data_IF_156440604269
#
_entry.id   IF_156440604269
#
_cell.length_a   1.000
_cell.length_b   1.000
_cell.length_c   1.000
_cell.angle_alpha   90.00
_cell.angle_beta   90.00
_cell.angle_gamma   90.00
#
_symmetry.space_group_name_H-M   'P 1'
#
loop_
_entity.id
_entity.type
_entity.pdbx_description
1 polymer ?
#
# COMPACT_ATOMS: atom_id res chain seq x y z
N UNK A 1 -24.75 6.38 -47.87
CA UNK A 1 -23.47 6.91 -47.09
C UNK A 1 -23.87 7.46 -45.18
N UNK A 2 -23.34 6.91 -44.78
CA UNK A 2 -23.69 7.12 -43.31
C UNK A 2 -22.50 7.70 -42.44
N UNK A 3 -22.77 8.81 -42.96
CA UNK A 3 -21.63 9.45 -41.96
C UNK A 3 -21.50 9.73 -40.62
N UNK A 4 -21.16 8.75 -40.25
CA UNK A 4 -21.09 8.86 -38.39
C UNK A 4 -20.43 10.42 -37.78
N UNK A 5 -20.70 10.74 -37.11
CA UNK A 5 -20.03 11.86 -36.46
C UNK A 5 -18.75 11.53 -35.76
N UNK A 6 -17.49 11.54 -35.89
CA UNK A 6 -16.50 11.51 -35.49
C UNK A 6 -16.23 11.20 -33.93
N UNK A 7 -17.35 12.48 -33.22
CA UNK A 7 -17.71 12.64 -31.63
C UNK A 7 -18.16 11.45 -30.91
N UNK A 8 -19.44 10.84 -31.71
CA UNK A 8 -19.62 9.64 -31.51
C UNK A 8 -18.64 8.35 -31.52
N UNK A 9 -17.73 8.24 -32.33
CA UNK A 9 -17.23 7.35 -32.61
C UNK A 9 -16.17 7.14 -31.32
N UNK A 10 -15.76 8.69 -30.94
CA UNK A 10 -14.66 9.00 -30.16
C UNK A 10 -15.28 8.81 -28.42
N UNK A 11 -16.49 9.24 -28.49
CA UNK A 11 -17.29 8.73 -27.18
C UNK A 11 -17.47 7.12 -26.49
N UNK A 12 -17.87 6.53 -28.08
CA UNK A 12 -17.90 4.98 -27.66
C UNK A 12 -16.76 4.53 -27.06
N UNK A 13 -14.95 5.58 -28.19
CA UNK A 13 -14.09 4.59 -27.59
C UNK A 13 -13.39 4.85 -26.19
N UNK A 14 -13.62 5.88 -25.64
CA UNK A 14 -13.98 7.02 -24.37
C UNK A 14 -14.38 5.83 -23.49
N UNK A 15 -15.15 5.43 -24.01
CA UNK A 15 -16.72 4.59 -22.52
C UNK A 15 -15.76 3.17 -22.43
N UNK A 16 -15.01 3.12 -23.97
CA UNK A 16 -14.84 1.93 -23.50
C UNK A 16 -13.39 1.49 -22.78
N UNK A 17 -12.45 2.42 -22.85
CA UNK A 17 -10.86 3.08 -22.55
C UNK A 17 -11.55 2.68 -20.53
N UNK A 18 -12.41 3.16 -20.38
CA UNK A 18 -13.01 4.16 -18.88
C UNK A 18 -13.28 2.24 -18.69
N UNK A 19 -14.25 1.68 -19.10
CA UNK A 19 -14.65 0.25 -19.22
C UNK A 19 -13.54 -1.10 -18.52
N UNK A 20 -13.01 -0.89 -19.31
CA UNK A 20 -11.37 -1.90 -19.58
C UNK A 20 -10.48 -1.28 -18.22
N UNK A 21 -10.22 -0.25 -17.94
CA UNK A 21 -9.47 0.28 -17.07
C UNK A 21 -9.64 0.83 -15.45
N UNK A 22 -10.90 0.21 -15.41
CA UNK A 22 -11.24 0.61 -13.85
C UNK A 22 -10.20 -0.20 -12.89
N UNK A 23 -10.63 0.64 -12.21
CA UNK A 23 -9.61 0.32 -10.83
C UNK A 23 -9.69 -0.86 -9.80
N UNK A 24 -9.49 -2.10 -10.03
CA UNK A 24 -9.57 -3.40 -9.24
C UNK A 24 -8.48 -3.43 -8.58
N UNK A 25 -8.97 -3.02 -7.43
CA UNK A 25 -8.25 -3.10 -6.06
C UNK A 25 -8.53 -4.80 -5.45
N UNK A 26 -7.70 -5.10 -5.47
CA UNK A 26 -7.78 -6.48 -4.85
C UNK A 26 -7.79 -6.37 -3.70
N UNK A 27 -8.81 -7.58 -2.85
CA UNK A 27 -9.39 -7.35 -1.56
C UNK A 27 -8.52 -7.71 -0.38
N UNK A 28 -7.60 -8.64 -1.33
CA UNK A 28 -6.17 -9.15 -0.06
C UNK A 28 -5.06 -9.40 -1.69
N UNK A 29 -4.13 -8.49 -1.81
CA UNK A 29 -2.75 -8.44 -2.08
C UNK A 29 -2.06 -9.97 -2.15
N UNK A 30 -1.38 -10.21 -3.16
CA UNK A 30 -0.37 -11.80 -3.21
C UNK A 30 0.49 -11.37 -2.38
N UNK A 31 1.39 -10.12 -2.46
CA UNK A 31 2.52 -9.65 -1.74
C UNK A 31 2.08 -8.79 -0.09
N UNK A 32 0.81 -8.51 0.87
CA UNK A 32 0.48 -7.82 1.47
C UNK A 32 0.56 -9.50 2.99
N UNK A 33 0.63 -9.05 4.18
CA UNK A 33 0.79 -10.13 4.94
C UNK A 33 -0.41 -10.60 5.37
N UNK A 34 -0.76 -12.22 4.89
CA UNK A 34 -2.14 -12.67 5.23
C UNK A 34 -2.66 -12.88 6.88
N UNK A 35 -1.17 -12.76 7.66
CA UNK A 35 -1.33 -13.76 8.99
C UNK A 35 -1.72 -12.28 10.00
N UNK A 36 -2.93 -12.40 10.88
CA UNK A 36 -3.00 -11.39 11.87
C UNK A 36 -2.12 -11.59 12.75
N UNK A 37 -1.29 -12.52 13.22
CA UNK A 37 0.11 -12.44 14.07
C UNK A 37 1.30 -12.01 13.59
N UNK A 38 1.12 -11.68 12.29
CA UNK A 38 2.64 -11.02 11.65
C UNK A 38 3.15 -10.01 12.50
N UNK A 39 2.26 -8.97 12.88
CA UNK A 39 2.70 -8.19 13.68
C UNK A 39 3.93 -8.70 14.99
N UNK A 40 2.55 -9.36 16.19
CA UNK A 40 3.30 -10.32 17.17
C UNK A 40 4.81 -11.17 16.72
N UNK A 41 4.76 -12.00 15.35
CA UNK A 41 5.96 -12.90 15.16
C UNK A 41 6.60 -11.64 14.76
N UNK A 42 7.09 -10.75 13.98
CA UNK A 42 7.58 -9.89 14.00
C UNK A 42 8.56 -9.42 14.94
N UNK A 43 7.81 -8.72 16.20
CA UNK A 43 8.34 -8.15 17.65
C UNK A 43 8.75 -9.77 18.07
N UNK A 44 8.66 -10.79 17.98
CA UNK A 44 9.20 -11.72 18.72
C UNK A 44 10.67 -12.35 18.02
N UNK A 45 10.32 -12.67 16.81
CA UNK A 45 11.05 -13.52 15.93
C UNK A 45 11.91 -12.42 14.83
N UNK A 46 11.92 -10.93 14.81
CA UNK A 46 12.35 -10.33 13.56
C UNK A 46 13.15 -9.53 14.43
N UNK A 47 14.03 -8.62 13.96
CA UNK A 47 15.60 -8.65 14.27
C UNK A 47 14.96 -7.13 15.11
N UNK A 48 15.71 -7.27 16.34
CA UNK A 48 15.84 -6.20 17.35
C UNK A 48 16.26 -4.99 16.84
N UNK A 49 15.32 -4.05 16.62
CA UNK A 49 16.30 -2.41 17.01
C UNK A 49 16.47 -2.20 17.93
N UNK A 50 18.15 -1.70 18.12
CA UNK A 50 18.50 -1.49 19.19
C UNK A 50 18.67 -0.24 19.11
N UNK A 51 18.80 -0.01 18.26
CA UNK A 51 18.84 1.70 17.97
C UNK A 51 17.97 2.81 17.11
N UNK A 52 17.85 3.81 17.88
CA UNK A 52 16.80 4.82 16.93
C UNK A 52 17.06 6.01 16.54
N UNK A 53 16.95 6.84 15.69
CA UNK A 53 17.65 7.88 15.22
C UNK A 53 16.76 9.26 16.28
N UNK A 54 17.14 9.90 17.24
CA UNK A 54 16.58 10.95 17.59
C UNK A 54 16.04 12.14 16.91
N UNK A 55 15.75 13.28 17.22
CA UNK A 55 15.12 14.51 16.61
C UNK A 55 16.52 14.68 16.01
N UNK A 56 17.63 15.05 16.41
CA UNK A 56 19.10 15.58 16.09
C UNK A 56 19.64 14.70 15.10
N UNK A 57 18.85 13.57 14.93
CA UNK A 57 19.47 12.49 13.58
C UNK A 57 20.71 11.91 14.53
N UNK A 58 20.92 11.82 15.50
CA UNK A 58 22.20 10.90 16.92
C UNK A 58 21.54 9.85 17.48
N UNK A 59 22.28 8.42 17.09
CA UNK A 59 21.74 7.22 17.63
C UNK A 59 21.54 7.01 18.93
N UNK A 60 20.46 6.86 19.66
CA UNK A 60 19.77 6.46 20.64
C UNK A 60 19.19 4.78 20.78
N UNK A 61 19.09 4.40 22.15
CA UNK A 61 18.47 2.83 22.43
C UNK A 61 17.18 3.43 22.22
N UNK A 62 16.39 2.49 20.91
CA UNK A 62 15.44 2.02 20.43
C UNK A 62 14.28 1.20 21.76
N UNK A 63 13.90 2.43 23.32
CA UNK A 63 13.45 1.55 24.36
C UNK A 63 12.33 1.61 24.48
N UNK A 64 11.90 2.72 23.29
CA UNK A 64 10.60 2.91 23.44
C UNK A 64 9.85 1.95 22.50
N UNK A 65 10.52 1.98 21.74
CA UNK A 65 10.05 0.89 20.05
C UNK A 65 9.97 -0.36 20.67
N UNK A 66 10.72 -0.91 21.63
CA UNK A 66 10.71 -2.26 22.21
C UNK A 66 9.61 -2.38 23.40
N UNK A 67 9.44 -1.25 24.14
CA UNK A 67 8.70 -1.33 25.25
C UNK A 67 6.77 -1.46 24.86
N UNK A 68 6.62 -1.24 23.18
CA UNK A 68 5.32 -1.18 22.77
C UNK A 68 4.16 -0.71 23.61
N UNK A 69 5.12 0.91 24.07
CA UNK A 69 4.06 1.69 24.53
C UNK A 69 4.04 2.88 23.35
N UNK A 70 2.83 2.78 22.14
CA UNK A 70 2.62 3.83 21.49
C UNK A 70 1.37 4.55 22.18
N UNK A 71 2.20 5.68 22.53
CA UNK A 71 1.14 6.63 22.83
C UNK A 71 -0.30 6.95 21.55
#
# INVERSE_FOLDING_TARGET
>A
MNRTPRHIVFLVFLGFVFLTCGCRRTLFPKNDQRSQFEAYNTMRYGPQITEQKDAFGLPEPALRARLGKKE
#
